data_IF_868919078982
#
_entry.id   IF_868919078982
#
_cell.length_a   1.000
_cell.length_b   1.000
_cell.length_c   1.000
_cell.angle_alpha   90.00
_cell.angle_beta   90.00
_cell.angle_gamma   90.00
#
_symmetry.space_group_name_H-M   'P 1'
#
loop_
_entity.id
_entity.type
_entity.pdbx_description
1 polymer ?
#
# COMPACT_ATOMS: atom_id res chain seq x y z
N UNK A 1 19.47 28.00 -54.46
CA UNK A 1 18.03 27.09 -54.38
C UNK A 1 19.18 25.91 -53.25
N UNK A 2 18.98 26.02 -51.50
CA UNK A 2 19.56 24.99 -51.09
C UNK A 2 17.92 24.90 -50.73
N UNK A 3 17.69 23.48 -50.82
CA UNK A 3 16.49 22.57 -50.74
C UNK A 3 16.45 22.49 -49.00
N UNK A 4 16.05 22.88 -48.29
CA UNK A 4 15.90 22.66 -47.05
C UNK A 4 15.12 21.07 -46.72
N UNK A 5 15.61 20.09 -46.68
CA UNK A 5 15.13 18.76 -46.63
C UNK A 5 14.56 18.70 -45.25
N UNK A 6 13.20 18.86 -44.68
CA UNK A 6 12.90 18.54 -43.60
C UNK A 6 12.91 16.91 -43.99
N UNK A 7 13.27 16.42 -43.76
CA UNK A 7 13.53 14.62 -43.26
C UNK A 7 12.87 14.32 -41.68
N UNK A 8 11.96 13.67 -41.81
CA UNK A 8 11.12 14.10 -40.28
C UNK A 8 12.34 13.80 -39.04
N UNK A 9 12.66 14.06 -38.56
CA UNK A 9 13.15 14.07 -36.58
C UNK A 9 12.39 13.35 -36.06
N UNK A 10 11.11 13.15 -36.15
CA UNK A 10 9.94 12.66 -35.31
C UNK A 10 10.25 11.31 -35.25
N UNK A 11 10.59 10.23 -36.18
CA UNK A 11 10.63 9.05 -36.18
C UNK A 11 12.33 8.82 -35.72
N UNK A 12 13.03 9.41 -35.81
CA UNK A 12 14.54 9.09 -34.97
C UNK A 12 14.62 8.82 -33.52
N UNK A 13 13.22 9.14 -32.46
CA UNK A 13 13.17 9.11 -31.24
C UNK A 13 12.13 8.68 -30.90
N UNK A 14 11.65 8.13 -30.55
CA UNK A 14 10.73 7.26 -30.23
C UNK A 14 10.42 7.21 -28.54
N UNK A 15 9.09 7.99 -27.79
CA UNK A 15 8.71 7.49 -26.38
C UNK A 15 7.64 6.85 -26.65
N UNK A 16 7.67 5.87 -25.60
CA UNK A 16 6.41 5.08 -24.41
C UNK A 16 6.56 5.49 -23.57
N UNK A 17 4.79 6.20 -23.05
CA UNK A 17 5.01 6.06 -21.65
C UNK A 17 3.93 5.77 -20.89
N UNK A 18 4.42 5.32 -19.73
CA UNK A 18 2.97 4.39 -19.30
C UNK A 18 2.95 5.48 -17.48
N UNK A 19 2.26 5.19 -16.22
CA UNK A 19 2.05 6.21 -15.40
C UNK A 19 3.50 6.34 -14.65
N UNK A 20 4.35 5.45 -14.48
CA UNK A 20 5.69 5.62 -13.74
C UNK A 20 6.67 5.37 -14.42
N UNK A 21 6.59 5.17 -15.80
CA UNK A 21 8.08 5.19 -16.47
C UNK A 21 7.45 5.79 -17.92
N UNK A 22 8.93 6.67 -18.38
CA UNK A 22 9.40 7.04 -19.72
C UNK A 22 10.49 5.94 -20.35
N UNK A 23 10.30 5.21 -21.40
CA UNK A 23 10.98 4.33 -22.40
C UNK A 23 11.55 5.63 -23.20
N UNK A 24 12.39 5.66 -23.84
CA UNK A 24 13.10 6.37 -24.63
C UNK A 24 14.21 5.96 -25.64
N UNK A 25 13.21 5.19 -26.98
CA UNK A 25 14.53 4.70 -27.75
C UNK A 25 14.82 5.47 -29.05
N UNK A 26 15.94 5.71 -29.27
CA UNK A 26 16.55 6.67 -30.17
C UNK A 26 17.77 6.04 -31.29
N UNK A 27 17.62 6.36 -32.40
CA UNK A 27 18.36 6.13 -33.66
C UNK A 27 19.50 6.41 -33.27
N UNK A 28 20.44 5.36 -33.07
CA UNK A 28 21.78 5.28 -33.11
C UNK A 28 22.43 5.57 -34.71
N UNK A 29 22.34 5.43 -35.65
CA UNK A 29 22.70 5.88 -37.09
C UNK A 29 22.29 7.32 -37.34
N UNK A 30 21.69 7.98 -37.04
CA UNK A 30 21.34 9.50 -36.75
C UNK A 30 22.40 10.09 -36.30
N UNK A 31 22.40 9.53 -34.69
CA UNK A 31 23.67 9.95 -33.98
C UNK A 31 24.95 10.56 -34.72
N UNK A 32 25.40 8.91 -35.48
CA UNK A 32 26.72 8.79 -35.75
C UNK A 32 26.90 9.48 -37.04
N UNK A 33 25.37 10.01 -38.20
CA UNK A 33 25.78 11.01 -39.06
C UNK A 33 26.19 12.75 -38.82
N UNK A 34 25.24 12.68 -36.77
CA UNK A 34 25.52 14.41 -37.08
C UNK A 34 27.56 14.58 -36.11
N UNK A 35 27.09 13.16 -35.24
CA UNK A 35 28.56 13.72 -34.90
C UNK A 35 29.57 13.32 -35.92
N UNK A 36 30.87 13.39 -35.94
CA UNK A 36 31.73 13.14 -37.32
C UNK A 36 31.81 11.46 -36.90
N UNK A 37 31.99 10.66 -38.82
CA UNK A 37 32.05 9.12 -38.01
C UNK A 37 33.01 8.72 -37.08
N UNK A 38 32.97 8.43 -36.03
CA UNK A 38 33.42 7.63 -35.16
C UNK A 38 34.08 8.50 -33.78
N UNK A 39 33.72 9.57 -33.52
CA UNK A 39 33.58 9.92 -32.22
C UNK A 39 32.92 9.68 -30.93
N UNK A 40 31.34 8.98 -30.95
CA UNK A 40 30.83 8.96 -29.89
C UNK A 40 31.22 7.77 -28.90
N UNK A 41 31.28 8.19 -27.40
CA UNK A 41 32.01 7.49 -26.94
C UNK A 41 31.24 6.59 -25.47
N UNK A 42 29.94 7.36 -25.76
CA UNK A 42 29.06 7.27 -24.48
C UNK A 42 27.56 8.22 -25.08
N UNK A 43 26.50 7.71 -24.27
CA UNK A 43 25.24 8.48 -24.13
C UNK A 43 24.90 9.17 -23.09
N UNK A 44 24.68 10.02 -22.70
CA UNK A 44 23.45 10.80 -21.84
C UNK A 44 22.11 10.96 -22.05
N UNK A 45 21.04 10.42 -20.66
CA UNK A 45 19.31 11.11 -20.75
C UNK A 45 19.82 11.97 -20.03
N UNK A 46 19.01 13.36 -20.09
CA UNK A 46 19.12 14.32 -18.85
C UNK A 46 17.14 14.26 -18.94
N UNK A 47 16.58 14.44 -17.59
CA UNK A 47 15.53 14.55 -17.83
C UNK A 47 14.82 15.04 -16.59
N UNK A 48 13.91 16.20 -16.19
CA UNK A 48 13.29 16.75 -15.34
C UNK A 48 11.57 16.91 -15.23
N UNK A 49 11.04 17.14 -14.03
CA UNK A 49 9.60 17.16 -14.22
C UNK A 49 9.25 18.96 -14.76
N UNK A 50 8.39 19.25 -14.94
CA UNK A 50 7.97 20.64 -14.98
C UNK A 50 7.95 21.36 -14.25
N UNK A 51 8.11 20.93 -12.73
CA UNK A 51 8.60 22.10 -11.37
C UNK A 51 9.64 22.17 -11.33
N UNK A 52 10.53 21.56 -11.65
CA UNK A 52 12.07 21.14 -11.08
C UNK A 52 12.91 21.72 -12.86
N UNK A 53 13.72 22.75 -11.84
CA UNK A 53 15.00 23.24 -12.64
C UNK A 53 15.82 23.05 -13.14
N UNK A 54 16.67 22.01 -12.12
CA UNK A 54 17.42 20.93 -12.67
C UNK A 54 17.33 19.58 -13.44
N UNK A 55 18.20 19.31 -14.06
CA UNK A 55 18.18 18.06 -14.63
C UNK A 55 19.00 16.85 -13.37
N UNK A 56 18.11 15.99 -14.04
CA UNK A 56 18.65 14.17 -13.26
C UNK A 56 19.28 14.19 -14.68
N UNK A 57 20.88 13.38 -14.57
CA UNK A 57 21.33 12.91 -15.57
C UNK A 57 21.78 11.22 -15.82
N UNK A 58 21.62 10.37 -16.26
CA UNK A 58 21.78 9.03 -16.24
C UNK A 58 22.78 8.70 -17.50
N UNK A 59 23.87 8.68 -16.99
CA UNK A 59 25.11 8.29 -17.98
C UNK A 59 24.70 6.93 -18.69
N UNK A 60 24.82 6.33 -19.93
CA UNK A 60 24.78 5.68 -20.93
C UNK A 60 26.21 4.87 -21.41
N UNK A 61 26.26 3.67 -22.04
CA UNK A 61 27.09 2.77 -22.63
C UNK A 61 27.11 3.49 -24.07
N UNK A 62 28.15 3.34 -25.19
CA UNK A 62 27.93 3.34 -26.54
C UNK A 62 26.93 2.63 -27.30
N UNK A 63 26.76 1.47 -26.75
CA UNK A 63 26.18 0.74 -27.35
C UNK A 63 24.55 0.54 -27.01
N UNK A 64 24.12 1.39 -26.00
CA UNK A 64 22.59 2.16 -25.48
C UNK A 64 22.10 2.55 -26.72
N UNK A 65 20.98 1.97 -27.37
CA UNK A 65 19.87 2.96 -27.76
C UNK A 65 18.30 3.45 -27.41
N UNK A 66 18.18 2.40 -26.31
CA UNK A 66 17.30 2.70 -25.42
C UNK A 66 17.50 2.59 -23.78
N UNK A 67 16.28 3.19 -23.02
CA UNK A 67 16.52 3.70 -21.82
C UNK A 67 15.20 3.63 -20.77
N UNK A 68 15.03 3.19 -20.19
CA UNK A 68 13.88 3.46 -19.30
C UNK A 68 13.91 3.96 -18.01
N UNK A 69 13.52 4.92 -18.04
CA UNK A 69 13.13 6.21 -16.84
C UNK A 69 11.72 5.92 -15.82
N UNK A 70 12.46 4.92 -14.78
CA UNK A 70 11.63 4.41 -13.69
C UNK A 70 11.01 5.08 -12.51
N UNK A 71 10.27 5.28 -11.84
CA UNK A 71 9.82 6.15 -10.65
C UNK A 71 9.25 7.42 -10.90
N UNK A 72 8.71 7.90 -12.62
CA UNK A 72 8.41 8.95 -12.48
C UNK A 72 6.74 9.06 -11.84
N UNK A 73 6.17 10.36 -11.85
CA UNK A 73 5.22 10.96 -11.35
C UNK A 73 4.50 10.78 -12.25
N UNK A 74 2.93 10.26 -12.16
CA UNK A 74 2.01 9.73 -13.34
C UNK A 74 0.94 11.37 -13.43
N UNK A 75 0.95 11.38 -14.41
CA UNK A 75 0.37 12.80 -15.04
C UNK A 75 0.81 14.08 -15.03
N UNK A 76 2.42 13.66 -15.08
CA UNK A 76 3.32 14.66 -14.94
C UNK A 76 4.52 15.03 -16.28
N UNK A 77 4.08 16.27 -16.75
CA UNK A 77 4.59 16.63 -17.76
C UNK A 77 6.44 16.20 -17.91
N UNK A 78 7.30 15.57 -18.24
CA UNK A 78 8.62 15.74 -18.61
C UNK A 78 8.91 16.15 -19.32
N UNK A 79 10.07 16.65 -19.12
CA UNK A 79 11.47 17.50 -20.58
C UNK A 79 12.35 15.86 -20.49
N UNK A 80 12.85 15.48 -21.74
CA UNK A 80 13.25 14.28 -21.84
C UNK A 80 14.88 14.90 -22.73
N UNK A 81 15.76 14.75 -22.57
CA UNK A 81 16.99 15.13 -23.63
C UNK A 81 17.78 14.21 -23.97
N UNK A 82 18.24 13.65 -24.83
CA UNK A 82 19.61 12.58 -25.35
C UNK A 82 20.70 13.32 -26.08
N UNK A 83 21.50 12.99 -25.16
CA UNK A 83 22.77 13.63 -25.56
C UNK A 83 23.77 12.51 -25.52
N UNK A 84 24.75 12.79 -26.83
CA UNK A 84 25.64 11.94 -27.22
C UNK A 84 27.43 12.57 -26.75
N UNK A 85 28.44 12.00 -26.13
CA UNK A 85 29.50 11.90 -25.36
C UNK A 85 30.54 11.60 -26.09
N UNK A 86 31.55 12.20 -26.21
CA UNK A 86 33.12 11.66 -26.30
C UNK A 86 33.84 11.73 -25.05
N UNK A 87 34.81 11.63 -25.38
CA UNK A 87 36.42 11.89 -24.56
C UNK A 87 36.25 13.36 -23.64
N UNK A 88 36.11 14.15 -24.65
CA UNK A 88 36.63 15.71 -24.25
C UNK A 88 35.21 16.70 -23.78
N UNK A 89 34.24 16.33 -24.66
CA UNK A 89 33.04 16.85 -24.42
C UNK A 89 31.36 16.19 -24.57
N UNK A 90 30.47 17.02 -23.85
CA UNK A 90 29.16 16.87 -24.39
C UNK A 90 28.33 17.20 -25.44
N UNK A 91 27.35 16.55 -25.94
CA UNK A 91 27.03 17.56 -27.60
C UNK A 91 25.78 18.36 -26.72
N UNK A 92 25.13 19.24 -27.36
CA UNK A 92 23.75 19.97 -27.65
C UNK A 92 22.76 18.73 -27.67
N UNK A 93 22.03 18.56 -26.50
CA UNK A 93 21.32 17.60 -26.64
C UNK A 93 20.37 17.30 -28.02
N UNK A 94 20.69 15.95 -28.71
CA UNK A 94 20.43 14.84 -30.28
C UNK A 94 18.80 15.20 -30.39
N UNK A 95 18.06 14.92 -29.26
CA UNK A 95 16.87 14.92 -29.24
C UNK A 95 16.63 15.45 -28.08
N UNK A 96 15.45 16.43 -28.38
CA UNK A 96 14.45 17.04 -27.20
C UNK A 96 13.34 16.96 -27.10
N UNK A 97 12.61 16.09 -26.17
CA UNK A 97 11.35 15.09 -26.24
C UNK A 97 10.20 15.69 -24.74
N UNK A 98 9.26 16.38 -25.01
CA UNK A 98 8.09 16.29 -24.23
C UNK A 98 7.27 15.24 -24.31
N UNK A 99 7.13 14.53 -22.81
CA UNK A 99 6.15 13.42 -22.55
C UNK A 99 5.26 13.73 -21.96
N UNK A 100 4.33 13.42 -21.39
CA UNK A 100 3.30 13.09 -19.79
C UNK A 100 3.28 11.96 -19.52
N UNK A 101 3.21 11.55 -18.49
CA UNK A 101 3.14 10.23 -17.95
C UNK A 101 1.82 10.13 -18.19
N UNK A 102 1.01 8.98 -18.56
CA UNK A 102 -0.03 8.37 -17.98
C UNK A 102 -0.74 8.68 -16.83
N UNK A 103 -1.81 9.06 -17.20
CA UNK A 103 -2.74 9.19 -16.19
C UNK A 103 -2.47 8.04 -14.93
N UNK A 104 -2.69 7.40 -13.61
CA UNK A 104 -2.35 6.07 -12.72
C UNK A 104 -3.60 6.48 -12.47
N UNK A 105 -4.42 5.62 -12.06
CA UNK A 105 -5.61 5.40 -11.79
C UNK A 105 -5.15 5.49 -10.00
N UNK A 106 -4.05 5.53 -9.46
CA UNK A 106 -3.59 6.14 -8.01
C UNK A 106 -2.40 6.93 -8.04
N UNK A 107 -2.47 7.76 -9.20
CA UNK A 107 -1.77 8.89 -9.03
C UNK A 107 -1.90 10.00 -7.73
N UNK A 108 -3.47 10.18 -7.17
CA UNK A 108 -3.89 10.79 -6.56
C UNK A 108 -3.08 10.35 -5.13
N UNK A 109 -3.50 8.70 -5.04
CA UNK A 109 -2.70 8.32 -3.48
C UNK A 109 -0.96 8.45 -3.60
N UNK A 110 -0.60 8.19 -4.68
CA UNK A 110 1.07 8.85 -4.67
C UNK A 110 1.28 10.17 -3.96
N UNK A 111 0.35 11.15 -4.42
CA UNK A 111 0.25 12.71 -4.03
C UNK A 111 0.23 12.75 -2.91
N UNK A 112 -0.88 12.32 -1.84
CA UNK A 112 -1.17 12.49 -0.64
C UNK A 112 -0.55 12.07 0.38
N UNK A 113 1.00 10.81 -0.39
CA UNK A 113 1.63 10.02 0.70
C UNK A 113 3.03 10.44 0.88
N UNK A 114 3.46 9.74 1.81
CA UNK A 114 5.21 10.13 2.14
C UNK A 114 6.03 9.10 1.46
N UNK A 115 6.51 9.42 0.34
CA UNK A 115 7.74 8.14 -0.06
C UNK A 115 8.72 7.60 0.62
N UNK A 116 8.61 6.32 0.93
CA UNK A 116 10.05 6.04 1.42
C UNK A 116 10.85 5.18 0.60
N UNK A 117 11.80 6.35 -0.06
CA UNK A 117 13.16 6.05 -0.80
C UNK A 117 14.06 4.91 -0.65
N UNK A 118 14.11 4.66 1.00
CA UNK A 118 14.90 3.26 1.45
C UNK A 118 14.12 2.60 1.09
N UNK A 119 13.33 2.34 0.81
CA UNK A 119 13.05 0.54 0.01
C UNK A 119 12.50 0.52 -1.25
N UNK A 120 13.57 -0.50 -1.56
CA UNK A 120 13.13 -1.05 -2.85
C UNK A 120 12.39 -2.28 -2.76
N UNK A 121 10.67 -2.07 -3.44
CA UNK A 121 10.33 -1.11 -4.46
C UNK A 121 10.07 0.02 -3.34
N UNK A 122 10.05 1.59 -3.82
CA UNK A 122 9.80 2.51 -2.87
C UNK A 122 8.31 2.40 -2.22
N UNK A 123 8.46 2.72 -1.39
CA UNK A 123 6.98 2.49 -0.52
C UNK A 123 6.19 4.08 -0.51
N UNK A 124 5.04 4.10 -0.50
CA UNK A 124 4.25 5.28 -0.46
C UNK A 124 3.71 4.74 1.06
N UNK A 125 4.13 5.72 1.92
CA UNK A 125 3.04 5.41 2.94
C UNK A 125 1.99 6.34 3.30
N UNK A 126 0.49 5.85 3.24
CA UNK A 126 -0.85 7.02 2.97
C UNK A 126 -1.17 7.66 4.44
N UNK A 127 -1.36 9.15 4.59
CA UNK A 127 -1.29 9.49 5.68
C UNK A 127 -2.90 10.24 5.75
N UNK A 128 -3.11 9.85 7.10
CA UNK A 128 -4.83 10.30 7.67
C UNK A 128 -4.72 11.55 7.35
N UNK A 129 -5.99 12.26 6.72
CA UNK A 129 -6.47 13.54 6.47
C UNK A 129 -7.28 14.17 8.01
N UNK A 130 -7.85 12.88 8.59
CA UNK A 130 -8.17 13.27 9.85
C UNK A 130 -8.17 12.22 11.23
N UNK A 131 -8.11 12.31 11.95
CA UNK A 131 -8.16 11.61 12.92
C UNK A 131 -9.42 11.94 13.87
N UNK A 132 -10.15 10.53 13.98
CA UNK A 132 -11.23 10.83 15.39
C UNK A 132 -10.81 9.55 16.83
N UNK A 133 -10.96 10.42 17.77
CA UNK A 133 -10.66 9.29 18.90
C UNK A 133 -12.23 9.36 19.73
N UNK A 134 -12.63 7.98 19.85
CA UNK A 134 -14.09 7.72 20.50
C UNK A 134 -13.39 6.75 22.01
N UNK A 135 -13.65 7.57 23.01
CA UNK A 135 -13.47 7.42 24.35
C UNK A 135 -14.73 6.08 24.71
N UNK A 136 -14.29 4.82 25.27
CA UNK A 136 -15.14 3.66 25.41
C UNK A 136 -15.83 4.30 27.32
N UNK A 137 -16.63 4.52 27.00
CA UNK A 137 -17.46 5.30 28.40
C UNK A 137 -17.80 4.07 29.13
N UNK A 138 -17.92 3.19 28.97
CA UNK A 138 -17.76 1.67 29.91
C UNK A 138 -16.86 1.32 30.73
N UNK A 139 -16.92 2.28 31.56
CA UNK A 139 -15.75 2.15 32.93
C UNK A 139 -15.23 0.62 33.47
N UNK A 140 -14.72 -0.34 32.40
CA UNK A 140 -14.11 -1.50 33.20
C UNK A 140 -13.26 -1.47 35.06
N UNK A 141 -13.73 -1.77 35.81
CA UNK A 141 -13.33 -1.53 36.87
C UNK A 141 -11.38 -2.49 36.86
N UNK A 142 -10.28 -1.82 36.29
CA UNK A 142 -8.90 -2.06 36.70
C UNK A 142 -8.21 -1.66 37.92
N UNK A 143 -7.80 -2.68 38.45
CA UNK A 143 -7.44 -2.47 39.70
C UNK A 143 -5.55 -2.54 39.50
N UNK A 144 -5.02 -2.04 38.10
CA UNK A 144 -3.76 -1.64 37.88
C UNK A 144 -4.04 -0.81 36.76
N UNK A 145 -3.80 1.16 37.03
CA UNK A 145 -3.39 1.92 35.86
C UNK A 145 -4.39 2.13 35.54
N UNK A 146 -4.46 3.62 34.77
CA UNK A 146 -5.40 4.10 34.05
C UNK A 146 -5.11 3.24 32.06
N UNK A 147 -5.81 2.37 31.56
CA UNK A 147 -5.34 2.29 30.23
C UNK A 147 -6.61 3.25 29.51
N UNK A 148 -5.92 4.35 28.88
CA UNK A 148 -6.78 4.74 27.56
C UNK A 148 -7.18 3.71 26.32
N UNK A 149 -8.73 3.56 27.24
CA UNK A 149 -9.27 2.74 25.73
C UNK A 149 -10.02 3.02 24.85
N UNK A 150 -9.87 3.77 23.71
CA UNK A 150 -9.94 4.83 22.51
C UNK A 150 -10.57 3.31 21.44
N UNK A 151 -11.66 4.17 20.52
CA UNK A 151 -11.13 3.57 19.06
C UNK A 151 -10.97 4.64 18.10
N UNK A 152 -9.65 4.19 17.26
CA UNK A 152 -8.87 5.10 16.19
C UNK A 152 -9.52 4.99 15.19
N UNK A 153 -10.38 6.29 14.58
CA UNK A 153 -10.85 6.33 13.29
C UNK A 153 -10.22 7.45 12.25
N UNK A 154 -9.45 6.46 11.44
CA UNK A 154 -8.30 7.38 10.47
C UNK A 154 -9.27 7.09 9.02
N UNK A 155 -9.28 8.97 8.77
CA UNK A 155 -9.69 9.08 7.13
C UNK A 155 -8.77 9.08 6.44
N UNK A 156 -8.57 8.38 5.55
CA UNK A 156 -7.06 7.80 4.92
C UNK A 156 -7.01 9.20 3.55
N UNK A 157 -7.62 9.69 3.19
CA UNK A 157 -7.84 10.42 2.16
C UNK A 157 -9.28 11.26 1.83
N UNK A 158 -8.88 12.39 1.32
CA UNK A 158 -9.64 13.71 1.66
C UNK A 158 -11.03 14.31 0.70
N UNK A 159 -11.05 12.80 0.03
CA UNK A 159 -11.58 13.37 -1.64
C UNK A 159 -13.60 12.95 -1.23
N UNK A 160 -13.61 12.83 0.30
CA UNK A 160 -15.30 12.64 0.48
C UNK A 160 -15.82 14.00 0.01
N UNK A 161 -16.70 13.66 -0.75
CA UNK A 161 -18.03 14.69 -1.00
C UNK A 161 -19.18 14.40 0.11
N UNK A 162 -18.83 15.58 0.56
CA UNK A 162 -20.29 15.41 1.94
C UNK A 162 -21.40 14.43 1.42
N UNK A 163 -21.73 13.82 0.83
CA UNK A 163 -23.41 13.45 0.36
C UNK A 163 -23.19 11.89 0.02
N UNK A 164 -22.71 11.27 0.35
CA UNK A 164 -22.86 10.16 0.13
C UNK A 164 -23.01 9.25 1.33
N UNK A 165 -23.90 8.41 1.22
CA UNK A 165 -25.18 7.88 2.13
C UNK A 165 -23.94 6.53 2.73
N UNK A 166 -24.21 6.88 3.80
CA UNK A 166 -22.99 5.78 4.62
C UNK A 166 -23.51 4.51 3.93
N UNK A 167 -24.27 4.06 3.30
CA UNK A 167 -25.15 2.71 2.68
C UNK A 167 -24.09 2.46 1.56
N UNK A 168 -22.89 2.98 1.31
CA UNK A 168 -22.04 2.21 0.15
C UNK A 168 -20.54 2.02 0.61
N UNK A 169 -20.68 2.40 2.29
CA UNK A 169 -18.86 1.81 2.64
C UNK A 169 -19.32 0.12 3.05
N UNK A 170 -18.20 -0.97 2.95
CA UNK A 170 -17.95 -2.38 2.99
C UNK A 170 -16.83 -2.23 4.47
N UNK A 171 -17.34 -3.16 5.26
CA UNK A 171 -16.18 -2.84 6.76
C UNK A 171 -15.76 -4.62 6.98
N UNK A 172 -14.61 -4.59 7.26
CA UNK A 172 -14.35 -5.74 7.51
C UNK A 172 -13.15 -5.70 8.61
N UNK A 173 -13.44 -7.03 9.41
CA UNK A 173 -12.47 -6.89 10.89
C UNK A 173 -11.87 -7.56 10.51
N UNK A 174 -10.20 -7.42 11.09
CA UNK A 174 -8.90 -8.37 11.19
C UNK A 174 -9.30 -9.36 12.32
N UNK A 175 -9.08 -10.35 12.92
CA UNK A 175 -8.82 -10.63 14.31
C UNK A 175 -7.74 -11.72 13.93
N UNK A 176 -7.11 -11.44 15.12
CA UNK A 176 -5.61 -12.57 15.48
C UNK A 176 -4.45 -11.98 16.49
N UNK A 177 -4.00 -13.20 16.53
CA UNK A 177 -2.77 -13.02 17.60
C UNK A 177 -1.49 -11.22 17.79
N UNK A 178 -0.95 -11.33 18.50
CA UNK A 178 0.20 -10.35 18.25
C UNK A 178 1.13 -11.44 17.40
N UNK A 179 1.92 -10.20 16.06
CA UNK A 179 2.57 -11.18 15.26
C UNK A 179 1.85 -12.30 14.59
N UNK A 180 0.34 -12.08 14.23
CA UNK A 180 -0.24 -12.82 12.98
C UNK A 180 0.05 -12.41 11.99
N UNK A 181 -0.06 -11.36 11.41
CA UNK A 181 0.53 -10.92 9.94
C UNK A 181 -0.62 -9.48 9.80
N UNK A 182 -1.54 -9.39 10.34
CA UNK A 182 -2.35 -8.48 10.22
C UNK A 182 -1.95 -7.28 9.50
N UNK A 183 -0.97 -6.62 10.36
CA UNK A 183 -0.46 -5.04 9.81
C UNK A 183 -0.09 -5.13 8.27
N UNK A 184 0.50 -6.56 8.09
CA UNK A 184 1.23 -6.53 6.64
C UNK A 184 0.23 -7.03 5.67
N UNK A 185 -1.23 -7.72 6.30
CA UNK A 185 -2.39 -7.92 5.37
C UNK A 185 -3.15 -6.69 4.81
N UNK A 186 -3.03 -5.46 5.90
CA UNK A 186 -3.59 -4.35 5.72
C UNK A 186 -3.09 -3.79 4.42
N UNK A 187 -1.39 -3.25 4.70
CA UNK A 187 -0.84 -3.11 3.67
C UNK A 187 -0.88 -3.60 2.45
N UNK A 188 -0.78 -5.17 2.25
CA UNK A 188 -1.17 -5.80 0.87
C UNK A 188 -2.38 -5.61 0.89
N UNK A 189 -3.51 -5.28 1.06
CA UNK A 189 -5.05 -5.34 0.62
C UNK A 189 -5.25 -3.85 0.05
N UNK A 190 -4.97 -3.23 1.06
CA UNK A 190 -4.21 -1.56 0.28
C UNK A 190 -4.10 -1.56 -1.76
N UNK A 191 -2.66 -2.99 -1.37
CA UNK A 191 -1.57 -2.74 -2.81
C UNK A 191 -2.84 -3.10 -3.58
N UNK A 192 -3.56 -4.39 -2.99
CA UNK A 192 -4.17 -5.25 -4.13
C UNK A 192 -5.94 -4.35 -4.69
N UNK A 193 -6.20 -3.43 -4.20
CA UNK A 193 -7.35 -2.64 -3.97
C UNK A 193 -6.82 -1.38 -4.86
N UNK A 194 -5.25 -1.03 -4.74
CA UNK A 194 -5.08 -0.14 -5.57
C UNK A 194 -4.60 -1.04 -7.30
N UNK A 195 -4.94 -2.08 -7.21
CA UNK A 195 -4.55 -2.72 -8.68
C UNK A 195 -2.55 -2.74 -8.71
N UNK A 196 -2.04 -3.04 -7.71
CA UNK A 196 -0.73 -2.34 -7.98
C UNK A 196 -0.28 -3.91 -8.24
N UNK A 197 0.67 -4.18 -9.16
CA UNK A 197 1.12 -5.41 -9.84
C UNK A 197 2.51 -5.49 -9.26
N UNK A 198 3.21 -7.01 -9.25
CA UNK A 198 4.20 -7.31 -8.52
C UNK A 198 5.44 -6.94 -9.61
N UNK A 199 5.54 -6.32 -10.66
CA UNK A 199 6.15 -5.43 -11.25
C UNK A 199 6.01 -4.28 -11.69
N UNK A 200 5.16 -3.63 -10.37
CA UNK A 200 5.57 -2.18 -10.28
C UNK A 200 6.23 -1.54 -9.44
N UNK A 201 7.09 -0.60 -9.52
CA UNK A 201 8.19 -0.30 -9.06
C UNK A 201 8.10 0.46 -7.40
N UNK A 202 6.61 0.20 -6.96
CA UNK A 202 6.28 1.17 -5.89
C UNK A 202 5.27 0.02 -5.21
N UNK A 203 4.86 0.55 -3.84
CA UNK A 203 3.95 0.01 -2.91
C UNK A 203 3.48 1.07 -2.05
N UNK A 204 2.53 0.33 -1.55
CA UNK A 204 1.66 1.65 -0.57
C UNK A 204 1.46 0.86 1.09
N UNK A 205 1.91 1.60 1.60
CA UNK A 205 1.94 1.36 2.86
C UNK A 205 0.75 2.67 3.56
N UNK A 206 -0.43 1.14 4.54
CA UNK A 206 -1.71 2.23 5.05
C UNK A 206 -1.38 2.27 6.37
N UNK A 207 -0.47 1.21 6.83
CA UNK A 207 0.16 1.44 8.56
C UNK A 207 1.43 2.33 8.92
N UNK A 208 1.45 3.23 9.25
CA UNK A 208 2.26 3.99 8.99
C UNK A 208 2.54 4.34 10.79
N UNK A 209 3.55 3.13 10.76
CA UNK A 209 3.89 3.35 12.60
C UNK A 209 4.51 4.59 12.61
N UNK A 210 4.15 5.57 13.83
CA UNK A 210 4.95 6.63 14.30
C UNK A 210 6.30 6.61 14.70
N UNK A 211 6.91 7.93 14.57
CA UNK A 211 8.67 7.52 15.16
C UNK A 211 8.37 7.31 16.70
N UNK A 212 7.02 7.69 17.68
CA UNK A 212 7.20 7.00 18.77
C UNK A 212 6.55 5.81 18.90
N UNK A 213 6.03 5.06 17.97
CA UNK A 213 5.90 3.73 18.12
C UNK A 213 7.06 2.99 17.38
N UNK A 214 7.86 3.31 16.45
CA UNK A 214 9.11 2.83 16.51
C UNK A 214 10.23 2.75 17.33
N UNK A 215 10.05 3.85 18.03
CA UNK A 215 11.17 4.54 19.54
C UNK A 215 10.32 3.13 20.61
N UNK A 216 9.13 2.98 20.92
CA UNK A 216 8.45 1.95 21.46
C UNK A 216 8.83 0.48 21.17
N UNK A 217 8.99 0.36 19.97
CA UNK A 217 9.41 -0.76 19.43
C UNK A 217 11.03 -1.46 19.98
N UNK A 218 11.75 -0.59 19.82
CA UNK A 218 13.08 -1.13 20.98
C UNK A 218 13.28 -1.18 22.29
N UNK A 219 11.85 -0.64 23.10
CA UNK A 219 11.32 -1.47 24.13
C UNK A 219 10.06 -3.00 23.74
N UNK A 220 10.90 -3.96 23.75
CA UNK A 220 10.39 -5.04 22.85
C UNK A 220 8.92 -5.80 23.98
N UNK A 221 8.06 -5.04 24.80
CA UNK A 221 7.11 -4.98 25.81
C UNK A 221 5.98 -4.01 25.58
N UNK A 222 6.19 -2.78 24.63
CA UNK A 222 5.22 -2.47 24.50
C UNK A 222 4.57 -1.58 22.73
N UNK A 223 4.70 -2.57 22.13
CA UNK A 223 4.59 -2.55 20.57
C UNK A 223 2.95 -3.05 19.93
N UNK A 224 2.11 -3.45 21.39
CA UNK A 224 0.89 -3.72 21.22
C UNK A 224 -0.21 -2.78 20.74
N UNK A 225 -0.62 -3.00 19.78
CA UNK A 225 -2.08 -2.03 19.62
C UNK A 225 -3.23 -1.82 20.83
N UNK A 226 -3.07 -1.04 21.64
CA UNK A 226 -4.13 -1.39 22.81
C UNK A 226 -5.17 -0.61 22.24
N UNK A 227 -5.77 -0.27 21.27
CA UNK A 227 -7.02 0.33 20.76
C UNK A 227 -7.57 -0.46 19.61
N UNK A 228 -8.42 -0.25 19.33
CA UNK A 228 -9.30 -0.79 17.37
C UNK A 228 -8.74 0.70 16.91
N UNK A 229 -8.21 -0.05 16.00
CA UNK A 229 -8.22 1.33 15.10
C UNK A 229 -9.19 0.69 13.27
N UNK A 230 -9.71 1.89 13.03
CA UNK A 230 -10.77 2.12 12.10
C UNK A 230 -9.62 2.87 10.73
N UNK A 231 -9.02 2.04 9.55
CA UNK A 231 -8.89 2.53 8.49
C UNK A 231 -10.34 2.81 7.22
N UNK A 232 -10.17 3.92 7.48
CA UNK A 232 -11.35 4.21 6.64
C UNK A 232 -10.76 5.08 5.19
N UNK A 233 -11.33 4.18 4.56
CA UNK A 233 -10.76 4.52 2.69
C UNK A 233 -12.40 4.46 2.14
N UNK A 234 -12.33 6.42 1.72
CA UNK A 234 -13.73 6.72 1.20
C UNK A 234 -13.69 5.64 -0.19
N UNK A 235 -14.85 5.96 -1.05
CA UNK A 235 -15.04 5.44 -1.92
C UNK A 235 -14.65 6.24 -3.41
N UNK A 236 -13.47 5.74 -3.99
CA UNK A 236 -12.82 6.20 -5.04
C UNK A 236 -12.41 5.67 -6.21
N UNK A 237 -12.73 6.73 -7.27
CA UNK A 237 -12.64 6.08 -8.97
C UNK A 237 -11.44 5.51 -9.00
N UNK A 238 -11.02 4.70 -9.89
CA UNK A 238 -10.38 3.93 -10.35
C UNK A 238 -9.26 2.98 -9.34
N UNK A 239 -10.12 2.58 -8.13
CA UNK A 239 -9.49 1.71 -7.11
C UNK A 239 -10.37 0.18 -8.00
N UNK A 240 -9.57 -0.96 -7.13
CA UNK A 240 -10.50 -2.15 -7.74
C UNK A 240 -12.29 -2.05 -7.46
N UNK A 241 -12.33 -1.52 -5.80
CA UNK A 241 -13.54 -1.90 -5.05
C UNK A 241 -14.35 -0.56 -5.46
N UNK A 242 -15.65 -0.81 -6.20
CA UNK A 242 -16.61 0.53 -5.95
C UNK A 242 -17.38 0.80 -4.49
N UNK A 243 -17.02 0.87 -3.93
CA UNK A 243 -17.67 1.05 -2.65
C UNK A 243 -16.49 2.01 -1.37
N UNK A 244 -16.99 2.49 -0.78
CA UNK A 244 -15.81 2.81 0.36
C UNK A 244 -15.43 1.15 1.16
N UNK A 245 -14.62 1.32 1.97
CA UNK A 245 -13.91 0.52 2.92
C UNK A 245 -13.30 1.13 4.15
N UNK A 246 -13.55 0.03 5.44
CA UNK A 246 -13.63 0.45 6.69
C UNK A 246 -12.86 -0.92 7.19
N UNK A 247 -11.25 -0.73 6.94
CA UNK A 247 -10.69 -1.59 7.47
C UNK A 247 -10.44 -1.88 9.06
N UNK A 248 -10.80 -2.15 10.22
CA UNK A 248 -11.00 -2.69 11.54
C UNK A 248 -9.74 -3.53 12.27
N UNK A 249 -8.92 -2.90 12.25
CA UNK A 249 -7.81 -3.73 12.86
C UNK A 249 -7.79 -3.83 14.50
N UNK A 250 -8.15 -5.08 14.83
CA UNK A 250 -7.56 -5.31 16.23
C UNK A 250 -6.57 -5.40 17.08
N UNK A 251 -6.74 -5.16 18.37
CA UNK A 251 -5.11 -5.27 19.30
C UNK A 251 -5.11 -6.95 19.05
N UNK A 252 -3.62 -7.70 18.76
CA UNK A 252 -3.47 -8.55 19.00
C UNK A 252 -3.68 -9.34 20.20
N UNK A 253 -4.17 -10.91 20.49
CA UNK A 253 -4.54 -11.98 21.26
C UNK A 253 -3.79 -12.18 21.89
N UNK A 254 -2.36 -11.61 22.37
CA UNK A 254 -1.15 -12.24 23.19
C UNK A 254 -0.96 -11.56 24.45
N UNK A 255 -2.13 -10.77 24.77
CA UNK A 255 -2.33 -10.45 26.20
C UNK A 255 -2.35 -11.23 27.04
N UNK A 256 -1.75 -11.74 28.37
CA UNK A 256 -2.08 -12.58 29.36
C UNK A 256 -2.95 -12.02 29.94
N UNK A 257 -3.78 -11.24 29.79
CA UNK A 257 -4.64 -10.60 30.62
C UNK A 257 -6.02 -11.34 31.12
N UNK A 258 -6.21 -11.24 32.08
CA UNK A 258 -7.54 -11.62 32.54
C UNK A 258 -8.30 -10.31 32.17
N UNK A 259 -9.76 -10.78 31.77
CA UNK A 259 -10.43 -9.40 30.88
C UNK A 259 -10.22 -8.62 29.80
N UNK A 260 -9.20 -9.64 28.79
CA UNK A 260 -8.90 -9.28 27.84
C UNK A 260 -10.50 -9.44 26.59
N UNK A 261 -10.72 -10.27 26.83
CA UNK A 261 -12.15 -10.96 25.95
C UNK A 261 -13.11 -9.69 26.45
N UNK A 262 -13.44 -9.36 28.07
CA UNK A 262 -14.19 -8.32 27.70
C UNK A 262 -13.85 -6.41 26.85
N UNK A 263 -12.57 -6.40 27.40
CA UNK A 263 -12.12 -5.16 26.69
C UNK A 263 -12.60 -5.25 25.22
N UNK A 264 -11.41 -5.92 24.43
CA UNK A 264 -12.68 -6.20 23.01
C UNK A 264 -14.23 -6.47 22.93
N UNK A 265 -14.42 -7.03 23.89
CA UNK A 265 -15.64 -6.93 23.45
C UNK A 265 -16.48 -5.10 23.83
N UNK A 266 -16.26 -4.74 24.64
CA UNK A 266 -16.61 -3.28 24.58
C UNK A 266 -15.90 -2.06 23.67
N UNK A 267 -15.06 -3.01 22.98
CA UNK A 267 -14.47 -1.72 21.56
C UNK A 267 -15.22 -2.52 20.70
N UNK A 268 -15.70 -3.40 20.52
CA UNK A 268 -16.49 -3.85 19.39
C UNK A 268 -17.39 -3.33 19.10
N UNK A 269 -18.34 -3.16 20.67
CA UNK A 269 -19.54 -2.47 20.94
C UNK A 269 -19.85 -1.28 20.34
N UNK A 270 -18.14 -0.38 21.11
CA UNK A 270 -18.69 0.94 20.77
C UNK A 270 -17.72 1.28 19.68
N UNK A 271 -17.15 0.32 18.75
CA UNK A 271 -17.63 0.62 17.72
C UNK A 271 -18.53 0.64 16.71
N UNK A 272 -19.31 -0.36 16.89
CA UNK A 272 -21.18 -0.38 16.49
C UNK A 272 -21.53 1.19 16.57
N UNK A 273 -21.42 1.38 17.91
CA UNK A 273 -21.65 3.36 18.43
C UNK A 273 -21.57 3.92 17.79
N UNK A 274 -19.90 3.95 17.39
CA UNK A 274 -19.11 5.08 16.33
C UNK A 274 -19.68 5.54 15.27
N UNK A 275 -20.42 4.41 14.17
CA UNK A 275 -21.29 4.49 13.43
C UNK A 275 -21.11 3.71 12.52
N UNK A 276 -19.93 2.93 12.47
CA UNK A 276 -19.80 1.35 11.66
C UNK A 276 -21.19 0.36 12.01
N UNK A 277 -21.97 0.18 11.37
CA UNK A 277 -23.71 0.26 11.22
C UNK A 277 -23.63 -1.68 11.37
N UNK A 278 -22.47 -2.21 10.35
CA UNK A 278 -22.39 -3.67 9.96
C UNK A 278 -20.84 -4.05 9.98
N UNK A 279 -20.58 -5.03 9.53
CA UNK A 279 -19.51 -5.67 8.87
C UNK A 279 -20.13 -6.53 8.18
N UNK A 280 -19.06 -6.45 7.16
CA UNK A 280 -19.45 -7.29 5.49
C UNK A 280 -18.76 -8.36 5.83
N UNK A 281 -17.23 -8.53 6.19
CA UNK A 281 -16.75 -9.56 6.62
C UNK A 281 -15.47 -9.36 7.14
N UNK A 282 -15.36 -10.52 8.03
CA UNK A 282 -14.36 -11.20 9.69
C UNK A 282 -13.40 -11.79 8.95
N UNK A 283 -12.11 -11.26 9.03
CA UNK A 283 -10.72 -12.05 8.04
C UNK A 283 -10.37 -12.20 9.71
N UNK A 284 -9.98 -14.04 9.59
CA UNK A 284 -9.03 -14.72 11.15
C UNK A 284 -7.89 -14.70 10.35
N UNK A 285 -6.85 -13.71 11.11
CA UNK A 285 -5.20 -13.75 10.21
C UNK A 285 -4.61 -15.20 11.51
N UNK A 286 -4.29 -16.39 10.92
CA UNK A 286 -3.16 -16.83 11.58
C UNK A 286 -2.04 -17.61 10.87
N UNK A 287 -0.66 -17.49 11.61
CA UNK A 287 0.33 -17.63 11.12
C UNK A 287 0.13 -19.31 10.85
N UNK A 288 0.77 -20.09 9.32
CA UNK A 288 0.26 -21.83 8.87
C UNK A 288 0.98 -22.51 10.07
N UNK A 289 2.14 -22.02 10.36
CA UNK A 289 2.71 -22.96 11.59
C UNK A 289 1.59 -22.71 12.63
N UNK A 290 0.83 -22.44 13.24
CA UNK A 290 -0.60 -22.22 14.36
C UNK A 290 -0.69 -23.47 14.41
N UNK A 291 -0.24 -24.44 15.43
CA UNK A 291 -0.69 -25.67 15.75
C UNK A 291 -1.32 -25.78 17.39
N UNK A 292 -1.63 -24.70 17.86
CA UNK A 292 -3.10 -24.27 18.85
C UNK A 292 -3.26 -23.02 19.33
N UNK A 293 -4.41 -22.69 19.46
CA UNK A 293 -4.60 -21.85 20.53
C UNK A 293 -4.90 -21.64 21.33
N UNK A 294 -4.39 -20.57 22.07
CA UNK A 294 -5.02 -21.01 23.60
C UNK A 294 -6.33 -20.38 23.99
N UNK A 295 -6.31 -20.82 25.61
CA UNK A 295 -7.94 -20.45 26.06
C UNK A 295 -8.30 -19.22 25.66
N UNK A 296 -8.08 -17.95 25.90
CA UNK A 296 -7.96 -16.76 26.09
C UNK A 296 -8.18 -16.72 24.79
N UNK A 297 -7.67 -17.06 23.49
CA UNK A 297 -7.95 -17.28 22.14
C UNK A 297 -9.05 -17.56 21.72
N UNK A 298 -9.54 -18.60 22.13
CA UNK A 298 -10.77 -19.59 21.76
C UNK A 298 -11.95 -18.70 21.89
N UNK A 299 -11.54 -18.05 23.74
CA UNK A 299 -13.03 -17.35 24.26
C UNK A 299 -12.93 -16.03 23.36
N UNK A 300 -12.08 -15.27 22.93
CA UNK A 300 -12.44 -14.25 21.81
C UNK A 300 -12.92 -14.74 20.54
N UNK A 301 -12.20 -15.50 19.89
CA UNK A 301 -13.01 -15.62 19.10
C UNK A 301 -13.85 -16.46 18.76
N UNK A 302 -14.65 -17.15 20.16
CA UNK A 302 -16.40 -17.65 20.28
C UNK A 302 -16.86 -16.24 20.79
N UNK A 303 -16.23 -15.34 21.65
CA UNK A 303 -17.36 -14.07 22.12
C UNK A 303 -17.42 -13.26 20.93
N UNK A 304 -16.81 -12.68 19.98
CA UNK A 304 -16.87 -11.92 19.12
C UNK A 304 -17.93 -12.61 18.11
N UNK A 305 -17.81 -13.86 17.21
CA UNK A 305 -18.43 -14.41 16.60
C UNK A 305 -20.12 -14.66 16.78
N UNK A 306 -19.99 -14.48 18.38
CA UNK A 306 -21.91 -14.55 18.90
C UNK A 306 -22.32 -13.09 19.04
N UNK A 307 -21.39 -12.10 18.77
CA UNK A 307 -22.10 -11.06 18.48
C UNK A 307 -22.46 -10.38 17.66
N UNK A 308 -22.00 -11.34 16.56
CA UNK A 308 -21.85 -10.97 14.81
C UNK A 308 -23.56 -11.86 14.61
N UNK A 309 -23.91 -13.09 15.41
CA UNK A 309 -25.05 -13.80 14.96
C UNK A 309 -24.82 -14.97 13.84
N UNK A 310 -25.44 -15.84 14.12
CA UNK A 310 -25.41 -16.86 13.06
C UNK A 310 -25.48 -17.33 11.69
N UNK A 311 -25.74 -16.08 11.08
CA UNK A 311 -25.79 -15.69 9.82
C UNK A 311 -24.36 -15.33 9.02
N UNK A 312 -23.10 -15.15 9.66
CA UNK A 312 -22.29 -14.60 9.37
C UNK A 312 -21.34 -15.70 9.25
N UNK A 313 -21.51 -16.88 9.36
CA UNK A 313 -20.26 -18.07 8.34
C UNK A 313 -20.01 -17.89 7.01
N UNK A 314 -21.18 -17.12 5.90
CA UNK A 314 -20.60 -16.55 4.80
C UNK A 314 -19.79 -15.44 4.64
N UNK A 315 -19.61 -14.59 5.89
CA UNK A 315 -19.15 -13.65 5.67
C UNK A 315 -17.18 -13.47 6.51
N UNK A 316 -17.06 -14.86 7.11
CA UNK A 316 -15.78 -15.36 7.67
C UNK A 316 -14.49 -15.59 7.02
N UNK A 317 -13.42 -15.29 6.31
CA UNK A 317 -12.21 -15.31 6.11
C UNK A 317 -11.62 -16.70 6.54
N UNK A 318 -10.44 -17.18 6.27
CA UNK A 318 -9.42 -17.02 7.28
C UNK A 318 -8.24 -16.91 6.05
N UNK A 319 -7.21 -16.13 6.71
CA UNK A 319 -6.10 -15.67 6.38
C UNK A 319 -4.91 -16.56 6.65
N UNK A 320 -3.93 -17.23 6.16
CA UNK A 320 -3.06 -17.81 6.44
C UNK A 320 -1.51 -17.08 6.02
N UNK A 321 -0.89 -16.93 7.12
CA UNK A 321 0.10 -16.13 7.04
C UNK A 321 1.25 -17.24 6.88
N UNK A 322 2.72 -16.34 7.09
CA UNK A 322 3.85 -17.30 7.15
C UNK A 322 3.90 -18.83 6.18
N UNK A 323 3.56 -18.57 5.20
CA UNK A 323 3.72 -19.88 4.40
C UNK A 323 4.92 -21.29 4.33
N UNK A 324 6.12 -20.19 4.74
CA UNK A 324 7.48 -21.32 5.14
C UNK A 324 7.14 -22.23 5.99
N UNK A 325 6.25 -22.21 7.02
CA UNK A 325 6.79 -23.08 8.36
C UNK A 325 5.11 -23.99 8.56
N UNK A 326 4.77 -24.11 7.78
CA UNK A 326 3.30 -25.41 7.91
C UNK A 326 2.81 -26.15 6.90
N UNK A 327 1.55 -27.41 7.59
CA UNK A 327 0.17 -27.71 6.72
C UNK A 327 -0.44 -26.76 7.09
N UNK A 328 -1.83 -26.62 5.89
CA UNK A 328 -3.06 -25.56 6.07
C UNK A 328 -3.96 -26.91 6.65
N UNK A 329 -3.79 -28.09 6.69
CA UNK A 329 -5.09 -28.66 6.79
C UNK A 329 -4.72 -28.94 8.51
N UNK A 330 -3.05 -28.88 9.17
CA UNK A 330 -3.10 -28.97 10.50
C UNK A 330 -3.27 -27.54 11.09
N UNK A 331 -3.49 -26.63 10.27
CA UNK A 331 -4.15 -24.86 11.24
C UNK A 331 -5.60 -25.07 10.90
N UNK A 332 -5.99 -25.71 9.82
CA UNK A 332 -7.70 -25.19 9.97
C UNK A 332 -8.41 -26.00 10.62
N UNK A 333 -7.64 -27.52 11.31
CA UNK A 333 -8.13 -28.71 12.10
C UNK A 333 -7.91 -27.59 13.21
N UNK A 334 -7.38 -27.02 13.53
CA UNK A 334 -7.89 -25.72 14.93
C UNK A 334 -8.91 -25.18 15.31
N UNK A 335 -9.55 -24.59 14.20
CA UNK A 335 -10.52 -23.81 13.49
C UNK A 335 -11.84 -24.64 13.90
N UNK A 336 -11.76 -26.09 13.07
CA UNK A 336 -12.83 -26.95 12.93
C UNK A 336 -13.37 -27.32 14.81
N UNK A 337 -12.03 -27.40 14.95
CA UNK A 337 -11.79 -28.37 16.59
C UNK A 337 -12.68 -27.37 17.75
N UNK A 338 -12.84 -25.91 17.04
CA UNK A 338 -14.08 -24.88 18.10
C UNK A 338 -14.74 -24.48 17.53
N UNK A 339 -15.31 -25.29 16.40
CA UNK A 339 -16.75 -24.81 16.07
C UNK A 339 -16.80 -23.61 15.26
N UNK A 340 -15.26 -22.42 14.78
CA UNK A 340 -15.43 -21.45 14.25
C UNK A 340 -15.91 -21.92 12.72
N UNK A 341 -16.91 -21.31 12.51
CA UNK A 341 -17.60 -21.00 11.08
C UNK A 341 -16.56 -20.44 10.00
N UNK A 342 -16.51 -20.97 8.88
CA UNK A 342 -15.94 -19.60 7.76
C UNK A 342 -16.06 -20.50 6.47
N UNK A 343 -16.37 -19.55 5.75
CA UNK A 343 -16.72 -20.10 3.89
C UNK A 343 -15.31 -20.20 2.99
N UNK A 344 -14.28 -19.78 3.12
CA UNK A 344 -12.90 -20.25 3.33
C UNK A 344 -11.91 -19.84 3.72
N UNK A 345 -10.78 -19.72 3.42
CA UNK A 345 -9.55 -19.37 3.15
C UNK A 345 -8.42 -19.40 1.86
N UNK A 346 -7.03 -18.38 2.09
CA UNK A 346 -6.32 -18.19 1.53
C UNK A 346 -5.23 -17.97 2.06
N UNK A 347 -4.12 -18.57 1.42
CA UNK A 347 -2.65 -18.08 1.99
C UNK A 347 -1.99 -16.63 1.48
N UNK A 348 -1.30 -16.17 2.24
CA UNK A 348 -0.78 -14.82 2.36
C UNK A 348 0.55 -14.93 2.74
N UNK A 349 1.24 -14.24 1.85
CA UNK A 349 2.99 -13.93 1.19
C UNK A 349 3.20 -15.52 0.29
N UNK A 350 2.88 -15.82 -0.35
CA UNK A 350 3.87 -16.57 -1.34
C UNK A 350 5.09 -16.17 -1.85
#
# INVERSE_FOLDING_TARGET
>A
MVLSVNIGMEDKCTILSTSASITVTWDRQFAKEIAAPNTISSYAIKFRDGETKTFTTIPLQKEDNELEIRYLKSNTLYEINVYWCNEDEESSPLFKQKCKTCESKVTFLMKNAFADKTKEPVVYHLKPVAMIEHQIHEKVKHDTGHYDDCIRILDMIAERKPNIHISEEKSVLLLGGTGAGKSTLIDALMNFIAEVSYTDDYRFGLICKSQEEKQREHKQFQSQTSSVTVYRIPRLKGLKINSGLNIIDTPGFNDTRQDFDKRITAQIKELFASGITHLDAILIVLPLSTTRLTSSQRLIFSSILKMFGYDTRDNIFVALTHDDSGEESSCLSILDKIEVPYKGYFRFNK
#
